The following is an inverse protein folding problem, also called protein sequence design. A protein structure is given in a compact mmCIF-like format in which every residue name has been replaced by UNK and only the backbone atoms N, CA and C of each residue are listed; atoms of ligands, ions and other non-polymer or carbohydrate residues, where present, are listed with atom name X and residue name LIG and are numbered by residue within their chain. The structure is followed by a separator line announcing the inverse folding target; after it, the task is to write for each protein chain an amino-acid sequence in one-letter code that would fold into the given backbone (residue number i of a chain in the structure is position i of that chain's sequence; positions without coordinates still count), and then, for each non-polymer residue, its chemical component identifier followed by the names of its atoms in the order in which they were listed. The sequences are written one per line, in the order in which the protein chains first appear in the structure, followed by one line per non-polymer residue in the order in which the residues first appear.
data_IF_918725876761
#
_entry.id   IF_918725876761
#
_cell.length_a   1.000
_cell.length_b   1.000
_cell.length_c   1.000
_cell.angle_alpha   90.00
_cell.angle_beta   90.00
_cell.angle_gamma   90.00
#
_symmetry.space_group_name_H-M   'P 1'
#
loop_
_entity.id
_entity.type
_entity.pdbx_description
1 polymer ?
#
# COMPACT_ATOMS: atom_id res chain seq x y z
N UNK A 1 -14.07 -32.51 -51.70
CA UNK A 1 -15.17 -31.62 -51.17
C UNK A 1 -15.28 -31.12 -49.85
N UNK A 2 -15.00 -29.72 -49.54
CA UNK A 2 -14.96 -29.04 -48.21
C UNK A 2 -14.64 -29.17 -46.84
N UNK A 3 -12.71 -28.67 -46.93
CA UNK A 3 -12.59 -28.27 -45.95
C UNK A 3 -12.92 -27.31 -44.83
N UNK A 4 -12.98 -27.04 -44.02
CA UNK A 4 -13.70 -25.94 -42.50
C UNK A 4 -12.51 -25.76 -42.31
N UNK A 5 -12.01 -24.21 -42.61
CA UNK A 5 -10.63 -23.16 -41.55
C UNK A 5 -11.85 -22.38 -41.42
N UNK A 6 -12.05 -21.94 -39.42
CA UNK A 6 -12.26 -21.22 -39.34
C UNK A 6 -11.34 -20.01 -38.48
N UNK A 7 -12.37 -19.12 -39.05
CA UNK A 7 -11.52 -18.05 -39.40
C UNK A 7 -11.89 -16.72 -38.48
N UNK A 8 -11.31 -15.74 -37.89
CA UNK A 8 -10.62 -15.03 -36.88
C UNK A 8 -11.60 -13.62 -36.95
N UNK A 9 -12.48 -13.59 -36.49
CA UNK A 9 -13.51 -12.23 -36.39
C UNK A 9 -12.69 -10.99 -35.64
N UNK A 10 -12.08 -10.13 -36.87
CA UNK A 10 -11.95 -8.75 -36.61
C UNK A 10 -13.46 -8.08 -36.43
N UNK A 11 -13.19 -7.18 -35.17
CA UNK A 11 -13.90 -6.42 -35.05
C UNK A 11 -13.69 -4.88 -35.93
N UNK A 12 -13.96 -4.73 -37.06
CA UNK A 12 -13.83 -3.04 -37.93
C UNK A 12 -15.37 -2.20 -37.41
N UNK A 13 -14.98 -1.14 -36.14
CA UNK A 13 -16.08 -0.12 -36.10
C UNK A 13 -16.15 0.78 -37.18
N UNK A 14 -17.31 1.30 -38.12
CA UNK A 14 -17.24 1.83 -38.99
C UNK A 14 -18.18 2.97 -38.23
N UNK A 15 -18.12 4.54 -38.45
CA UNK A 15 -18.19 5.55 -38.08
C UNK A 15 -19.24 5.61 -39.04
N UNK A 16 -20.61 6.12 -38.92
CA UNK A 16 -21.24 6.71 -39.66
C UNK A 16 -21.84 8.08 -39.15
N UNK A 17 -21.04 9.63 -40.11
CA UNK A 17 -21.96 10.76 -39.96
C UNK A 17 -22.81 10.95 -40.64
N UNK A 18 -24.15 11.59 -40.02
CA UNK A 18 -25.18 11.96 -40.12
C UNK A 18 -25.16 13.61 -40.82
N UNK A 19 -25.09 13.47 -41.74
CA UNK A 19 -25.49 15.12 -41.77
C UNK A 19 -26.83 15.52 -42.20
N UNK A 20 -27.38 16.40 -40.96
CA UNK A 20 -28.92 17.31 -41.35
C UNK A 20 -28.34 18.34 -41.62
N UNK A 21 -29.40 18.80 -43.01
CA UNK A 21 -29.26 20.45 -43.53
C UNK A 21 -30.70 20.84 -43.52
N UNK A 22 -30.78 22.01 -42.76
CA UNK A 22 -32.05 22.37 -43.00
C UNK A 22 -32.27 23.92 -42.20
N UNK A 23 -32.33 24.94 -42.76
CA UNK A 23 -32.15 26.61 -42.83
C UNK A 23 -33.34 27.39 -42.34
N UNK A 24 -33.68 28.55 -41.80
CA UNK A 24 -33.72 29.07 -40.55
C UNK A 24 -34.84 29.92 -40.79
N UNK A 25 -35.05 30.01 -39.18
CA UNK A 25 -36.22 31.43 -38.84
C UNK A 25 -35.79 31.95 -37.66
N UNK A 26 -35.39 33.27 -37.62
CA UNK A 26 -35.95 34.53 -36.58
C UNK A 26 -35.86 33.78 -34.94
N UNK A 27 -34.60 34.32 -34.67
CA UNK A 27 -34.52 35.37 -33.45
C UNK A 27 -35.32 34.65 -32.31
N UNK A 28 -34.20 34.44 -30.84
CA UNK A 28 -34.41 35.47 -29.74
C UNK A 28 -32.64 35.43 -29.11
N UNK A 29 -32.17 36.33 -29.21
CA UNK A 29 -30.95 36.70 -28.47
C UNK A 29 -30.80 36.35 -27.24
N UNK A 30 -30.68 35.34 -26.41
CA UNK A 30 -30.61 35.26 -24.99
C UNK A 30 -29.20 34.93 -24.96
N UNK A 31 -28.40 36.36 -24.37
CA UNK A 31 -26.67 35.97 -23.99
C UNK A 31 -26.84 34.61 -23.47
N UNK A 32 -26.27 33.87 -23.79
CA UNK A 32 -25.35 32.76 -23.44
C UNK A 32 -24.07 33.24 -23.28
N UNK A 33 -23.88 33.79 -21.47
CA UNK A 33 -22.82 33.64 -20.90
C UNK A 33 -21.60 32.45 -21.18
N UNK A 34 -20.71 32.89 -22.17
CA UNK A 34 -19.36 32.40 -22.21
C UNK A 34 -18.85 31.46 -20.36
N UNK A 35 -19.28 30.49 -20.39
CA UNK A 35 -18.68 29.86 -19.20
C UNK A 35 -16.97 30.11 -19.42
N UNK A 36 -16.46 31.15 -19.53
CA UNK A 36 -15.08 31.29 -19.29
C UNK A 36 -13.93 29.84 -18.49
N UNK A 37 -14.22 28.91 -19.35
CA UNK A 37 -13.24 28.26 -19.02
C UNK A 37 -11.70 28.59 -18.25
N UNK A 38 -11.97 29.38 -17.19
CA UNK A 38 -10.66 29.15 -16.25
C UNK A 38 -9.93 28.38 -16.18
N UNK A 39 -9.19 28.38 -17.08
CA UNK A 39 -7.40 28.01 -17.41
C UNK A 39 -7.24 28.09 -15.30
N UNK A 40 -7.63 27.44 -14.50
CA UNK A 40 -6.66 27.25 -13.03
C UNK A 40 -5.38 27.62 -12.95
N UNK A 41 -4.50 29.12 -12.99
CA UNK A 41 -3.42 29.42 -12.82
C UNK A 41 -3.07 28.70 -11.71
N UNK A 42 -2.26 27.37 -11.79
CA UNK A 42 -1.67 26.88 -10.40
C UNK A 42 -0.51 27.71 -9.69
N UNK A 43 -1.23 28.40 -8.50
CA UNK A 43 -0.15 29.44 -8.13
C UNK A 43 0.89 28.28 -7.08
N UNK A 44 1.82 27.89 -7.45
CA UNK A 44 2.63 27.31 -6.31
C UNK A 44 3.50 28.94 -5.96
N UNK A 45 2.55 30.21 -6.27
CA UNK A 45 3.35 31.04 -5.22
C UNK A 45 1.71 32.21 -4.63
N UNK A 46 2.31 32.43 -3.25
CA UNK A 46 1.52 33.32 -2.34
C UNK A 46 1.60 34.14 -2.13
N UNK A 47 1.01 35.78 -2.56
CA UNK A 47 1.79 37.05 -1.92
C UNK A 47 1.53 36.48 -0.37
N UNK A 48 2.28 37.31 0.66
CA UNK A 48 2.26 37.37 1.58
C UNK A 48 1.10 38.06 2.26
N UNK A 49 0.09 39.00 1.68
CA UNK A 49 -0.40 39.33 1.92
C UNK A 49 -2.19 38.69 1.76
N UNK A 50 -2.09 37.31 0.91
CA UNK A 50 -2.90 36.67 1.22
C UNK A 50 -2.96 35.20 1.83
N UNK A 51 -1.97 35.37 3.13
CA UNK A 51 -1.22 33.91 3.71
C UNK A 51 -2.91 34.54 4.53
N UNK A 52 -3.50 35.50 5.37
CA UNK A 52 -4.33 35.45 5.89
C UNK A 52 -5.82 34.58 5.28
N UNK A 53 -5.83 34.91 3.93
CA UNK A 53 -7.04 34.48 3.24
C UNK A 53 -7.14 32.93 3.22
N UNK A 54 -6.15 32.01 3.47
CA UNK A 54 -5.69 30.86 4.33
C UNK A 54 -6.08 30.40 4.94
N UNK A 55 -5.40 31.41 5.93
CA UNK A 55 -6.13 31.87 7.61
C UNK A 55 -4.50 31.03 8.42
N UNK A 56 -3.02 31.98 7.75
CA UNK A 56 -2.21 31.82 8.58
C UNK A 56 -1.87 33.41 8.55
N UNK A 57 -1.29 33.10 9.90
CA UNK A 57 -0.39 34.76 10.48
C UNK A 57 0.77 34.67 9.82
N UNK A 58 1.52 36.07 9.24
CA UNK A 58 2.11 36.41 8.44
C UNK A 58 3.60 36.28 9.26
N UNK A 59 3.31 36.86 10.78
CA UNK A 59 4.57 37.04 11.52
C UNK A 59 4.73 35.82 12.53
N UNK A 60 3.48 35.11 12.55
CA UNK A 60 3.80 33.76 12.95
C UNK A 60 4.77 32.46 12.16
N UNK A 61 4.26 32.88 11.23
CA UNK A 61 5.00 32.02 9.48
C UNK A 61 6.57 32.13 9.28
N UNK A 62 6.69 33.76 9.60
CA UNK A 62 8.10 34.06 9.36
C UNK A 62 9.01 33.56 10.61
N UNK A 63 8.60 33.62 11.82
CA UNK A 63 9.33 33.65 13.02
C UNK A 63 9.53 31.98 13.15
N UNK A 64 8.95 31.31 12.87
CA UNK A 64 8.38 29.80 12.70
C UNK A 64 9.78 29.00 11.99
N UNK A 65 9.90 30.00 10.70
CA UNK A 65 10.81 29.69 9.27
C UNK A 65 12.37 30.05 9.95
N UNK A 66 12.00 31.32 10.66
CA UNK A 66 13.45 31.54 11.49
C UNK A 66 13.54 30.93 12.19
N UNK A 67 13.07 29.95 13.15
CA UNK A 67 13.21 29.61 13.92
C UNK A 67 13.88 27.85 13.15
N UNK A 68 13.44 27.43 12.17
CA UNK A 68 13.71 25.88 11.96
C UNK A 68 15.10 26.40 11.01
N UNK A 69 16.05 27.72 10.83
CA UNK A 69 17.03 27.83 10.46
C UNK A 69 18.41 27.04 11.05
N UNK A 70 17.29 26.96 12.60
CA UNK A 70 18.17 26.62 13.93
C UNK A 70 18.21 25.03 14.73
N UNK A 71 16.98 24.91 13.67
CA UNK A 71 16.37 23.58 14.07
C UNK A 71 17.33 21.55 13.86
N UNK A 72 17.28 20.99 15.15
CA UNK A 72 17.86 20.37 15.65
C UNK A 72 18.29 19.01 14.07
N UNK A 73 19.49 19.54 13.68
CA UNK A 73 20.63 18.17 12.29
C UNK A 73 20.68 16.95 13.11
N UNK A 74 19.91 16.29 13.69
CA UNK A 74 19.71 14.96 13.77
C UNK A 74 21.25 14.65 14.44
N UNK A 75 21.65 13.17 15.22
CA UNK A 75 21.96 12.92 15.84
C UNK A 75 22.20 12.69 17.53
N UNK A 76 22.73 11.85 18.42
CA UNK A 76 22.54 11.92 19.82
C UNK A 76 22.72 12.93 20.12
N UNK A 77 21.79 13.69 21.01
CA UNK A 77 21.14 14.60 21.76
C UNK A 77 22.94 14.81 23.23
N UNK A 78 23.90 14.01 23.03
CA UNK A 78 24.98 14.31 23.68
C UNK A 78 26.28 14.16 23.12
N UNK A 79 25.96 14.33 21.85
CA UNK A 79 27.06 14.72 21.01
C UNK A 79 27.42 15.94 21.15
N UNK A 80 26.90 17.47 20.88
CA UNK A 80 27.23 18.38 21.11
C UNK A 80 25.99 19.48 21.76
N UNK A 81 25.55 19.68 22.81
CA UNK A 81 24.62 20.49 23.34
C UNK A 81 24.89 22.21 23.79
N UNK A 82 26.18 22.43 22.85
CA UNK A 82 26.89 23.58 22.84
C UNK A 82 26.19 24.68 22.20
N UNK A 83 25.47 24.62 21.40
CA UNK A 83 24.48 25.56 20.36
C UNK A 83 22.65 25.08 20.79
N UNK A 84 22.04 25.73 21.09
CA UNK A 84 20.34 25.42 21.59
C UNK A 84 19.85 25.45 20.38
N UNK A 85 19.59 23.93 19.91
CA UNK A 85 18.44 23.92 18.83
C UNK A 85 17.35 24.35 18.49
N UNK A 86 16.41 24.45 17.81
CA UNK A 86 15.39 24.30 17.61
C UNK A 86 14.53 22.76 17.21
N UNK A 87 13.53 22.54 18.55
CA UNK A 87 12.56 21.44 18.09
C UNK A 87 11.40 21.83 17.39
N UNK A 88 10.91 21.30 16.40
CA UNK A 88 9.99 22.07 15.61
C UNK A 88 8.40 21.54 16.54
N UNK A 89 7.49 22.47 16.76
CA UNK A 89 6.40 22.18 17.67
C UNK A 89 4.89 22.19 16.84
N UNK A 90 3.90 22.11 18.04
CA UNK A 90 2.59 21.70 17.23
C UNK A 90 2.58 22.97 16.20
N UNK A 91 2.89 24.09 16.72
CA UNK A 91 2.59 25.52 15.49
C UNK A 91 3.42 25.10 14.56
N UNK A 92 4.23 24.63 14.43
CA UNK A 92 4.53 24.48 13.04
C UNK A 92 3.98 23.48 12.21
N UNK A 93 3.58 22.26 13.16
CA UNK A 93 2.72 21.19 12.29
C UNK A 93 1.53 21.84 11.57
N UNK A 94 0.70 22.72 12.79
CA UNK A 94 -0.70 23.85 12.25
C UNK A 94 -0.17 25.14 11.70
N UNK A 95 0.66 25.75 11.27
CA UNK A 95 1.26 26.12 10.56
C UNK A 95 1.41 25.58 8.88
N UNK A 96 1.50 24.22 8.77
CA UNK A 96 1.88 23.35 7.24
C UNK A 96 0.26 23.21 6.52
N UNK A 97 -0.75 23.14 8.22
CA UNK A 97 -2.38 22.38 7.43
C UNK A 97 -2.71 23.52 6.54
N UNK A 98 -2.86 24.85 6.74
CA UNK A 98 -3.21 25.61 5.48
C UNK A 98 -2.94 25.71 4.20
N UNK A 99 -1.42 25.42 4.06
CA UNK A 99 -0.68 25.44 2.89
C UNK A 99 -1.33 24.30 2.00
N UNK A 100 -1.20 22.78 2.89
CA UNK A 100 -1.53 21.89 2.03
C UNK A 100 -2.97 21.95 1.83
N UNK A 101 -3.69 22.30 2.46
CA UNK A 101 -5.17 22.66 2.08
C UNK A 101 -5.18 23.11 0.89
N UNK A 102 -4.60 24.81 1.16
CA UNK A 102 -4.57 25.52 -0.13
C UNK A 102 -4.36 24.65 -1.39
N UNK A 103 -3.29 24.04 -1.67
CA UNK A 103 -2.22 22.87 -2.58
C UNK A 103 -3.91 22.33 -2.56
N UNK A 104 -3.82 20.94 -2.11
CA UNK A 104 -4.99 20.35 -2.26
C UNK A 104 -6.03 20.79 -3.08
N UNK A 105 -6.53 21.56 -2.50
CA UNK A 105 -7.88 22.60 -3.33
C UNK A 105 -7.88 23.68 -4.15
N UNK A 106 -6.26 23.93 -5.08
CA UNK A 106 -6.36 24.29 -6.48
C UNK A 106 -6.10 23.57 -7.06
N UNK A 107 -5.61 22.29 -6.68
CA UNK A 107 -4.81 20.60 -7.95
C UNK A 107 -5.74 19.52 -7.81
N UNK A 108 -6.88 20.28 -7.78
CA UNK A 108 -8.11 19.44 -8.06
C UNK A 108 -8.30 17.91 -7.39
N UNK A 109 -7.70 18.19 -5.83
CA UNK A 109 -8.40 17.15 -4.82
C UNK A 109 -9.74 17.05 -4.34
N UNK A 110 -10.17 15.75 -4.44
CA UNK A 110 -11.49 15.49 -4.52
C UNK A 110 -11.51 15.26 -3.13
N UNK A 111 -12.20 16.06 -1.55
CA UNK A 111 -12.68 15.92 -0.68
C UNK A 111 -13.11 14.69 -0.43
N UNK A 112 -13.40 13.65 0.02
CA UNK A 112 -13.87 12.50 0.44
C UNK A 112 -14.99 12.54 1.43
N UNK A 113 -16.48 12.10 1.64
CA UNK A 113 -17.17 11.99 2.51
C UNK A 113 -16.59 11.76 3.64
N UNK A 114 -17.56 12.32 4.83
CA UNK A 114 -17.04 11.82 6.57
C UNK A 114 -16.87 10.36 6.64
N UNK A 115 -17.69 9.44 6.06
CA UNK A 115 -17.78 8.48 5.96
C UNK A 115 -16.84 7.50 5.20
N UNK A 116 -16.54 7.96 4.61
CA UNK A 116 -15.30 7.31 3.30
C UNK A 116 -14.13 7.74 4.02
N UNK A 117 -14.04 8.76 4.28
CA UNK A 117 -12.77 9.49 5.51
C UNK A 117 -12.33 8.52 6.74
N UNK A 118 -13.63 8.07 7.31
CA UNK A 118 -13.20 7.40 8.45
C UNK A 118 -12.84 6.23 8.56
N UNK A 119 -13.91 5.26 7.23
CA UNK A 119 -13.74 3.71 6.60
C UNK A 119 -12.67 3.70 6.29
N UNK A 120 -12.10 4.03 5.65
CA UNK A 120 -10.04 4.36 5.02
C UNK A 120 -9.56 4.77 6.04
N UNK A 121 -9.40 5.08 6.93
CA UNK A 121 -8.60 5.31 7.75
C UNK A 121 -8.57 4.04 8.24
N UNK A 122 -9.34 3.61 8.85
CA UNK A 122 -9.40 1.93 9.58
C UNK A 122 -8.84 1.28 8.93
N UNK A 123 -9.31 1.48 7.52
CA UNK A 123 -9.14 0.40 6.35
C UNK A 123 -7.64 0.29 6.27
N UNK A 124 -6.83 1.10 5.89
CA UNK A 124 -5.75 1.17 5.38
C UNK A 124 -4.81 1.33 7.09
N UNK A 125 -5.21 1.69 7.59
CA UNK A 125 -4.16 1.97 9.22
C UNK A 125 -4.33 1.34 10.27
N UNK A 126 -5.57 0.22 10.29
CA UNK A 126 -6.20 -0.29 11.52
C UNK A 126 -6.61 1.21 12.43
N UNK A 127 -6.75 2.13 12.11
CA UNK A 127 -6.93 3.09 13.58
C UNK A 127 -8.58 3.89 13.61
N UNK A 128 -9.22 3.89 14.54
CA UNK A 128 -10.35 4.32 14.54
C UNK A 128 -10.36 5.68 14.86
N UNK A 129 -10.44 6.93 14.24
CA UNK A 129 -11.03 8.05 14.54
C UNK A 129 -11.58 8.41 16.23
N UNK A 130 -11.02 9.08 16.96
CA UNK A 130 -12.45 9.25 17.63
C UNK A 130 -12.68 11.00 17.29
N UNK A 131 -12.67 11.51 16.51
CA UNK A 131 -12.91 12.92 15.60
C UNK A 131 -13.04 13.46 17.05
N UNK A 132 -12.36 14.23 17.34
CA UNK A 132 -12.16 15.35 18.72
C UNK A 132 -12.57 16.40 18.04
N UNK A 133 -13.70 17.11 18.12
CA UNK A 133 -13.65 18.37 17.32
C UNK A 133 -12.93 19.69 17.38
N UNK A 134 -12.33 19.81 18.72
CA UNK A 134 -11.46 20.60 19.25
C UNK A 134 -9.82 21.25 18.58
N UNK A 135 -9.28 19.75 18.38
CA UNK A 135 -8.19 20.30 17.83
C UNK A 135 -7.99 20.42 16.32
N UNK A 136 -9.04 19.55 15.46
CA UNK A 136 -8.94 19.51 14.33
C UNK A 136 -8.56 18.60 13.41
N UNK A 137 -7.37 17.86 14.12
CA UNK A 137 -6.68 16.81 13.86
C UNK A 137 -6.36 16.06 14.58
N UNK A 138 -5.87 14.48 14.21
CA UNK A 138 -5.28 13.57 15.48
C UNK A 138 -4.06 12.77 14.56
N UNK A 139 -3.61 12.28 15.37
CA UNK A 139 -2.08 12.09 15.02
C UNK A 139 -3.04 9.94 14.40
N UNK A 140 -1.94 9.52 13.90
CA UNK A 140 -2.68 7.89 13.24
C UNK A 140 -1.65 7.12 13.83
N UNK A 141 -2.26 6.39 14.71
CA UNK A 141 -1.09 5.37 15.20
C UNK A 141 -1.06 5.59 17.32
N UNK A 142 -1.09 6.71 17.65
CA UNK A 142 -1.04 7.01 19.11
C UNK A 142 -2.43 7.28 19.59
N UNK A 143 -2.54 7.69 21.34
CA UNK A 143 -3.70 7.84 21.86
C UNK A 143 -3.13 9.02 22.23
N UNK A 144 -2.80 10.33 21.74
CA UNK A 144 -2.04 11.09 22.28
C UNK A 144 -1.93 13.58 21.38
N UNK A 145 -1.43 13.63 22.36
CA UNK A 145 -1.05 14.76 21.64
C UNK A 145 -0.22 15.17 20.46
N UNK A 146 0.00 16.30 20.24
CA UNK A 146 1.12 16.45 18.60
C UNK A 146 2.49 15.86 18.93
N UNK A 147 3.22 14.79 18.83
CA UNK A 147 4.35 14.54 18.10
C UNK A 147 5.16 13.83 17.17
N UNK A 148 6.11 15.32 16.80
CA UNK A 148 6.71 15.50 15.48
C UNK A 148 7.06 14.19 14.74
N UNK A 149 7.92 12.87 15.39
CA UNK A 149 7.56 11.55 15.14
C UNK A 149 6.29 11.04 14.61
N UNK A 150 5.76 11.01 14.73
CA UNK A 150 4.21 10.55 14.01
C UNK A 150 4.29 10.48 12.83
N UNK A 151 4.09 9.54 12.10
CA UNK A 151 4.25 9.02 10.48
C UNK A 151 3.07 10.19 10.11
N UNK A 152 1.90 10.14 10.51
CA UNK A 152 0.46 10.25 9.71
C UNK A 152 -0.22 11.00 10.95
N UNK A 153 -1.39 12.01 10.17
CA UNK A 153 -2.11 12.97 10.93
C UNK A 153 -3.22 12.72 9.86
N UNK A 154 -4.41 12.35 10.51
CA UNK A 154 -5.84 12.49 10.04
C UNK A 154 -6.17 14.36 10.35
N UNK A 155 -6.39 15.26 8.88
CA UNK A 155 -7.34 16.40 9.13
C UNK A 155 -8.69 16.16 8.95
N UNK A 156 -9.77 16.95 9.99
CA UNK A 156 -10.96 16.61 10.25
C UNK A 156 -11.80 17.21 9.22
N UNK A 157 -11.45 18.63 9.35
CA UNK A 157 -12.36 19.64 8.48
C UNK A 157 -12.20 19.46 7.21
N UNK A 158 -10.93 18.96 6.63
CA UNK A 158 -10.81 19.40 5.14
C UNK A 158 -10.61 17.78 4.48
N UNK A 159 -10.61 16.62 5.76
CA UNK A 159 -10.64 15.52 5.86
C UNK A 159 -9.54 14.79 4.73
N UNK A 160 -8.23 15.28 4.90
CA UNK A 160 -7.04 14.73 4.64
C UNK A 160 -6.08 14.07 5.02
N UNK A 161 -5.13 13.21 4.83
CA UNK A 161 -4.12 12.99 5.65
C UNK A 161 -2.65 13.60 5.19
N UNK A 162 -2.22 14.34 6.38
CA UNK A 162 -0.66 14.85 5.97
C UNK A 162 0.18 13.82 7.00
N UNK A 163 1.59 14.52 7.08
CA UNK A 163 2.63 14.38 7.58
C UNK A 163 3.13 15.19 8.24
N UNK A 164 4.51 14.95 9.20
CA UNK A 164 5.44 16.07 9.42
C UNK A 164 6.50 16.49 8.45
N UNK A 165 6.20 18.07 8.22
CA UNK A 165 7.44 18.96 7.69
C UNK A 165 7.83 19.94 8.11
N UNK A 166 9.32 19.98 8.05
CA UNK A 166 9.46 21.37 8.40
C UNK A 166 8.85 22.33 7.51
N UNK A 167 8.66 23.83 7.59
CA UNK A 167 7.83 24.70 7.15
C UNK A 167 9.13 25.19 5.45
N UNK A 168 10.33 24.81 5.95
CA UNK A 168 11.15 25.19 4.85
C UNK A 168 11.42 24.13 4.04
N UNK A 169 10.96 22.99 4.22
CA UNK A 169 10.92 22.29 3.64
C UNK A 169 9.49 21.89 2.54
N UNK A 170 8.70 22.42 3.08
CA UNK A 170 7.06 22.78 2.26
C UNK A 170 7.51 24.45 1.29
N UNK A 171 7.97 25.51 1.85
CA UNK A 171 7.98 26.23 1.33
C UNK A 171 9.32 27.19 0.45
N UNK A 172 9.29 28.49 0.42
CA UNK A 172 10.61 29.25 0.39
C UNK A 172 9.90 30.19 0.61
N UNK A 173 10.87 31.66 1.08
CA UNK A 173 10.36 32.85 1.06
C UNK A 173 11.24 33.85 0.14
N UNK A 174 10.35 34.46 -1.03
CA UNK A 174 10.90 35.81 -2.04
C UNK A 174 10.38 36.93 -1.92
N UNK A 175 11.37 37.58 -1.00
CA UNK A 175 10.57 38.90 -0.99
C UNK A 175 9.20 38.78 -0.09
N UNK A 176 8.08 39.30 -0.78
CA UNK A 176 6.64 39.50 -0.57
C UNK A 176 5.72 38.90 -0.76
N UNK A 177 6.44 37.38 -1.14
CA UNK A 177 5.84 35.90 -1.73
C UNK A 177 6.66 35.13 -0.93
N UNK A 178 5.37 33.95 -0.70
CA UNK A 178 5.74 32.38 -0.46
C UNK A 178 5.78 31.48 -2.09
N UNK A 179 7.09 30.78 -2.27
CA UNK A 179 6.80 29.82 -2.93
C UNK A 179 6.55 28.35 -2.43
N UNK A 180 6.18 27.69 -3.10
CA UNK A 180 5.57 26.24 -1.95
C UNK A 180 6.38 25.48 -3.22
N UNK A 181 7.29 24.07 -2.53
CA UNK A 181 7.80 23.34 -3.21
C UNK A 181 7.07 22.36 -3.28
N UNK A 182 6.78 21.98 -4.71
CA UNK A 182 5.46 21.56 -5.32
C UNK A 182 5.79 20.04 -5.03
N UNK A 183 6.75 19.15 -4.88
CA UNK A 183 7.03 17.81 -5.11
C UNK A 183 6.23 17.28 -3.31
N UNK A 184 6.39 17.61 -2.29
CA UNK A 184 6.06 17.50 -0.85
C UNK A 184 4.16 17.45 -0.98
N UNK A 185 3.77 18.24 -1.72
CA UNK A 185 2.42 18.51 -1.62
C UNK A 185 1.78 17.64 -2.45
N UNK A 186 2.55 17.31 -3.95
CA UNK A 186 1.97 16.31 -5.13
C UNK A 186 1.85 14.63 -4.06
N UNK A 187 2.92 14.68 -3.48
CA UNK A 187 3.12 13.53 -2.68
C UNK A 187 1.68 13.28 -1.76
N UNK A 188 1.63 14.43 -0.88
CA UNK A 188 0.12 14.45 0.03
C UNK A 188 -0.65 14.03 -0.59
N UNK A 189 -1.20 14.70 -2.01
CA UNK A 189 -2.42 14.52 -2.38
C UNK A 189 -2.36 13.34 -3.46
N UNK A 190 -0.68 12.44 -3.44
CA UNK A 190 -0.97 11.12 -4.31
C UNK A 190 -1.30 10.06 -2.72
N UNK A 191 -0.65 10.62 -1.91
CA UNK A 191 -1.24 9.54 -1.05
C UNK A 191 -2.63 9.58 -0.53
N UNK A 192 -3.35 10.50 -0.68
CA UNK A 192 -4.84 10.94 -0.44
C UNK A 192 -5.36 10.49 -1.23
N UNK A 193 -5.02 10.47 -2.76
CA UNK A 193 -5.60 10.16 -3.61
C UNK A 193 -5.81 8.58 -3.64
N UNK A 194 -4.53 8.07 -3.71
CA UNK A 194 -4.32 6.34 -3.45
C UNK A 194 -5.02 5.86 -2.14
N UNK A 195 -4.88 6.59 -1.18
CA UNK A 195 -5.83 5.85 -0.02
C UNK A 195 -7.56 6.33 0.12
N UNK A 196 -7.67 7.18 -0.51
CA UNK A 196 -9.56 7.31 -0.43
C UNK A 196 -9.87 6.81 -1.74
N UNK A 197 -9.15 6.82 -3.11
CA UNK A 197 -9.70 6.39 -4.16
C UNK A 197 -9.41 5.18 -4.65
N UNK A 198 -7.92 4.50 -4.31
CA UNK A 198 -7.34 3.70 -5.19
C UNK A 198 -6.69 4.27 -6.42
N UNK A 199 -6.64 5.25 -6.37
CA UNK A 199 -5.85 6.53 -7.75
C UNK A 199 -4.45 5.60 -8.17
N UNK A 200 -4.69 4.64 -9.15
CA UNK A 200 -3.96 3.86 -9.62
C UNK A 200 -2.50 4.79 -10.40
N UNK A 201 -2.87 6.39 -11.13
CA UNK A 201 -2.12 7.03 -11.24
C UNK A 201 -1.02 8.14 -9.81
N UNK A 202 -1.57 7.95 -8.90
CA UNK A 202 -1.27 8.33 -7.70
C UNK A 202 -0.51 7.58 -7.35
N UNK A 203 -0.80 6.14 -6.80
CA UNK A 203 0.15 4.82 -6.81
C UNK A 203 1.69 5.56 -7.64
N UNK A 204 1.07 5.31 -8.73
CA UNK A 204 2.72 5.40 -9.91
C UNK A 204 3.24 7.10 -9.44
N UNK A 205 2.26 7.87 -9.42
CA UNK A 205 3.37 8.96 -8.95
C UNK A 205 3.91 8.85 -7.77
N UNK A 206 3.44 7.99 -6.50
CA UNK A 206 4.39 7.80 -5.37
C UNK A 206 5.14 7.10 -5.62
N UNK A 207 5.73 5.91 -6.10
CA UNK A 207 6.26 4.68 -6.61
C UNK A 207 7.48 5.65 -7.52
N UNK A 208 7.49 6.47 -7.98
CA UNK A 208 8.24 7.48 -8.71
C UNK A 208 9.00 9.02 -8.41
N UNK A 209 8.10 9.61 -7.26
CA UNK A 209 8.15 10.48 -6.86
C UNK A 209 9.49 10.66 -5.58
N UNK A 210 10.86 11.26 -6.10
CA UNK A 210 12.04 11.20 -5.10
C UNK A 210 12.01 12.16 -3.81
N UNK A 211 12.21 12.36 -3.27
CA UNK A 211 12.21 13.52 -2.08
C UNK A 211 12.94 14.08 -2.33
N UNK A 212 12.59 15.76 -2.39
CA UNK A 212 12.59 17.07 -1.89
C UNK A 212 12.95 17.77 -0.49
N UNK A 213 14.51 17.70 -0.38
CA UNK A 213 14.48 18.37 1.20
C UNK A 213 16.32 18.59 1.25
N UNK A 214 16.25 19.95 2.19
CA UNK A 214 18.07 19.86 2.44
C UNK A 214 18.45 18.35 3.28
N UNK A 215 19.58 17.80 2.86
CA UNK A 215 20.07 17.04 3.71
C UNK A 215 21.48 17.21 4.34
N UNK A 216 20.34 17.75 6.25
CA UNK A 216 21.06 18.50 6.92
C UNK A 216 20.91 18.19 8.25
N UNK A 217 20.35 16.50 8.20
CA UNK A 217 19.87 15.92 9.19
C UNK A 217 18.67 16.31 9.99
N UNK A 218 17.84 16.68 9.68
CA UNK A 218 16.62 17.22 10.46
C UNK A 218 15.54 16.02 10.27
N UNK A 219 15.89 14.74 9.81
CA UNK A 219 14.93 13.93 9.62
C UNK A 219 15.14 13.32 8.09
N UNK A 220 14.98 11.71 8.14
CA UNK A 220 15.16 11.33 7.20
C UNK A 220 14.17 11.95 6.11
N UNK A 221 14.91 11.87 4.70
CA UNK A 221 14.25 11.91 3.57
C UNK A 221 12.88 11.38 3.37
N UNK A 222 11.75 11.64 3.64
CA UNK A 222 10.27 11.06 3.76
C UNK A 222 9.90 11.58 2.16
N UNK A 223 10.26 10.36 1.55
CA UNK A 223 9.91 9.86 -0.56
C UNK A 223 8.37 9.67 -0.26
N UNK A 224 7.66 9.46 -1.81
CA UNK A 224 6.83 8.29 -1.95
C UNK A 224 6.98 6.87 -2.06
N UNK A 225 8.34 6.35 -1.93
CA UNK A 225 8.72 4.78 -1.76
C UNK A 225 8.47 4.55 -0.15
N UNK A 226 9.01 5.63 0.95
CA UNK A 226 8.59 5.46 1.97
C UNK A 226 7.20 5.44 2.40
N UNK A 227 6.83 6.46 1.68
CA UNK A 227 5.11 6.69 2.01
C UNK A 227 4.63 4.68 1.97
N UNK A 228 5.12 4.78 0.46
CA UNK A 228 4.48 2.89 0.24
C UNK A 228 5.16 1.76 1.19
N UNK A 229 6.22 2.02 1.64
CA UNK A 229 7.31 1.27 2.17
C UNK A 229 6.16 1.18 3.99
N UNK A 230 5.55 2.62 4.47
CA UNK A 230 5.12 2.44 5.56
C UNK A 230 3.78 1.86 5.94
N UNK A 231 2.74 1.98 4.76
CA UNK A 231 1.62 1.61 4.44
C UNK A 231 1.78 -0.11 4.34
N UNK A 232 2.54 -0.45 3.53
CA UNK A 232 2.93 -2.21 3.54
C UNK A 232 3.43 -2.68 4.92
N UNK A 233 4.30 -2.13 5.47
CA UNK A 233 5.25 -3.02 6.48
C UNK A 233 5.02 -2.14 7.96
N UNK A 234 4.70 -0.81 8.21
CA UNK A 234 4.71 -0.34 9.33
C UNK A 234 2.83 -0.68 9.64
N UNK A 235 2.12 -0.15 8.28
CA UNK A 235 0.68 -0.13 8.87
C UNK A 235 0.16 -1.19 7.94
N UNK A 236 0.40 -2.74 7.49
CA UNK A 236 0.09 -3.40 7.32
C UNK A 236 -1.24 -3.96 6.52
N UNK A 237 -1.23 -2.78 5.28
CA UNK A 237 -1.78 -2.42 4.39
C UNK A 237 -1.73 -3.09 3.11
N UNK A 238 -2.30 -4.62 3.64
CA UNK A 238 -1.99 -5.81 2.28
C UNK A 238 -3.29 -6.00 1.99
N UNK A 239 -4.11 -5.15 1.43
CA UNK A 239 -5.77 -5.22 1.02
C UNK A 239 -5.60 -4.28 -0.26
N UNK A 240 -4.42 -3.87 -0.76
CA UNK A 240 -4.38 -3.24 -2.50
C UNK A 240 -3.14 -4.46 -2.60
N UNK A 241 -3.71 -4.67 -4.00
CA UNK A 241 -2.94 -5.67 -4.79
C UNK A 241 -2.05 -5.15 -5.10
N UNK A 242 -1.74 -4.12 -5.27
CA UNK A 242 -1.43 -3.07 -6.25
C UNK A 242 0.12 -2.74 -5.28
N UNK A 243 0.01 -2.18 -4.18
CA UNK A 243 1.12 -2.40 -2.72
C UNK A 243 1.89 -3.75 -2.76
N UNK A 244 1.24 -4.59 -2.75
CA UNK A 244 1.63 -6.06 -2.49
C UNK A 244 2.34 -6.42 -3.69
N UNK A 245 1.99 -5.75 -4.69
CA UNK A 245 2.76 -6.31 -5.85
C UNK A 245 4.52 -5.18 -6.09
N UNK A 246 4.01 -4.70 -5.83
CA UNK A 246 4.98 -3.19 -5.48
C UNK A 246 6.23 -3.76 -4.53
N UNK A 247 5.85 -4.32 -3.62
CA UNK A 247 6.77 -4.58 -2.76
C UNK A 247 7.36 -5.86 -2.72
N UNK A 248 6.55 -6.99 -3.34
CA UNK A 248 7.00 -8.22 -3.41
C UNK A 248 8.10 -7.73 -4.54
N UNK A 249 8.29 -7.45 -5.41
CA UNK A 249 8.61 -6.83 -6.64
C UNK A 249 10.31 -6.36 -5.74
N UNK A 250 10.08 -4.84 -5.44
CA UNK A 250 10.97 -4.82 -4.90
C UNK A 250 12.01 -4.96 -3.92
N UNK A 251 11.26 -5.92 -3.12
CA UNK A 251 12.04 -7.15 -2.04
C UNK A 251 12.23 -8.71 -2.28
N UNK A 252 11.94 -9.14 -3.43
CA UNK A 252 12.16 -9.99 -4.44
C UNK A 252 12.99 -11.04 -3.64
N UNK A 253 14.75 -10.46 -2.95
CA UNK A 253 15.52 -11.20 -2.77
C UNK A 253 15.97 -10.97 -0.94
N UNK A 254 14.39 -10.72 -0.34
CA UNK A 254 14.79 -10.81 0.78
C UNK A 254 12.88 -11.34 1.23
N UNK A 255 12.70 -12.40 0.76
CA UNK A 255 11.25 -12.93 0.91
C UNK A 255 10.96 -13.36 1.84
N UNK A 256 12.26 -13.39 3.16
CA UNK A 256 11.08 -13.92 4.97
C UNK A 256 10.47 -12.65 4.65
N UNK A 257 11.09 -11.43 4.72
CA UNK A 257 9.84 -10.23 5.43
C UNK A 257 8.13 -10.09 4.48
N UNK A 258 8.48 -10.57 3.12
CA UNK A 258 7.03 -11.01 2.84
C UNK A 258 6.68 -12.07 3.41
N UNK A 259 7.00 -13.29 3.50
CA UNK A 259 6.04 -14.55 3.60
C UNK A 259 5.84 -14.35 4.83
N UNK A 260 6.79 -13.57 6.12
CA UNK A 260 6.27 -13.55 7.45
C UNK A 260 4.82 -13.17 7.59
N UNK A 261 4.69 -12.04 6.50
CA UNK A 261 3.40 -11.13 7.14
C UNK A 261 1.92 -12.11 6.50
N UNK A 262 2.19 -13.33 5.89
CA UNK A 262 1.29 -14.31 5.14
C UNK A 262 0.31 -14.28 6.33
N UNK A 263 0.69 -14.90 7.48
CA UNK A 263 -0.09 -15.17 8.53
C UNK A 263 0.13 -14.56 9.69
N UNK A 264 -0.81 -14.11 10.66
CA UNK A 264 -0.75 -13.36 12.06
C UNK A 264 -1.87 -13.43 13.21
N UNK A 265 -1.97 -12.76 14.23
CA UNK A 265 -2.69 -13.34 14.85
C UNK A 265 -3.66 -11.71 15.42
N UNK A 266 -4.85 -11.68 15.32
CA UNK A 266 -6.07 -11.14 15.91
C UNK A 266 -5.55 -10.51 17.75
N UNK A 267 -5.61 -9.63 17.65
CA UNK A 267 -5.39 -9.71 19.80
C UNK A 267 -6.20 -10.54 20.48
N UNK A 268 -6.96 -11.29 19.74
CA UNK A 268 -8.03 -12.22 20.65
C UNK A 268 -6.96 -13.66 19.87
N UNK A 269 -5.93 -13.59 19.67
CA UNK A 269 -5.26 -14.83 18.99
C UNK A 269 -6.00 -15.45 18.15
N UNK A 270 -6.90 -15.39 17.68
CA UNK A 270 -7.49 -16.19 16.44
C UNK A 270 -6.45 -15.47 14.90
N UNK A 271 -6.16 -16.39 14.12
CA UNK A 271 -5.61 -16.59 13.52
C UNK A 271 -5.74 -15.33 12.13
N UNK A 272 -5.16 -14.59 11.85
CA UNK A 272 -5.41 -13.43 10.24
C UNK A 272 -4.60 -14.06 9.34
N UNK A 273 -5.24 -14.64 7.99
CA UNK A 273 -4.56 -14.31 6.74
C UNK A 273 -5.00 -13.82 5.70
N UNK A 274 -3.52 -13.05 5.39
CA UNK A 274 -3.16 -12.43 4.27
C UNK A 274 -3.58 -12.98 3.11
N UNK A 275 -4.73 -12.95 2.50
CA UNK A 275 -4.78 -14.18 1.22
C UNK A 275 -4.11 -13.44 -0.04
N UNK A 276 -4.75 -12.23 0.22
CA UNK A 276 -3.78 -11.28 -1.23
C UNK A 276 -2.67 -11.28 -1.39
N UNK A 277 -1.38 -11.93 -0.29
CA UNK A 277 -0.19 -11.73 -0.21
C UNK A 277 0.19 -13.30 -1.00
N UNK A 278 -0.84 -14.28 -0.50
CA UNK A 278 -0.51 -15.28 -1.42
C UNK A 278 -0.90 -15.39 -2.83
N UNK A 279 -2.14 -14.75 -3.14
CA UNK A 279 -2.12 -14.15 -4.13
C UNK A 279 -1.34 -13.41 -5.34
N UNK A 280 -0.35 -12.77 -4.59
CA UNK A 280 0.35 -11.91 -5.08
C UNK A 280 1.41 -13.11 -5.21
N UNK A 281 2.12 -13.66 -4.85
CA UNK A 281 3.49 -14.48 -5.15
C UNK A 281 2.73 -15.42 -5.95
N UNK A 282 1.24 -16.81 -5.99
CA UNK A 282 0.91 -16.93 -7.20
C UNK A 282 0.58 -16.36 -8.53
N UNK A 283 0.50 -15.34 -8.29
CA UNK A 283 0.36 -14.40 -9.72
C UNK A 283 2.17 -13.70 -10.11
N UNK A 284 3.54 -13.95 -9.98
CA UNK A 284 4.79 -13.58 -10.09
C UNK A 284 5.23 -14.94 -10.50
N UNK A 285 4.68 -16.39 -9.88
CA UNK A 285 4.82 -17.92 -10.20
C UNK A 285 4.89 -18.17 -11.29
N UNK A 286 5.69 -18.70 -11.71
CA UNK A 286 5.71 -19.24 -13.18
C UNK A 286 6.46 -20.47 -13.67
N UNK A 287 5.82 -21.14 -14.70
CA UNK A 287 6.22 -22.81 -15.26
C UNK A 287 8.52 -22.98 -14.94
N UNK A 288 8.68 -21.74 -15.26
CA UNK A 288 10.48 -21.93 -14.88
C UNK A 288 10.48 -20.62 -13.80
N UNK A 289 10.29 -20.04 -13.49
CA UNK A 289 10.34 -19.05 -12.14
C UNK A 289 8.83 -19.48 -11.19
N UNK A 290 9.63 -20.19 -10.62
CA UNK A 290 8.86 -20.68 -9.03
C UNK A 290 9.87 -20.81 -7.68
N UNK A 291 10.79 -20.49 -7.99
CA UNK A 291 11.69 -20.37 -6.53
C UNK A 291 11.02 -19.84 -5.14
N UNK A 292 10.29 -18.95 -5.39
CA UNK A 292 9.97 -17.98 -4.75
C UNK A 292 8.85 -18.61 -4.20
N UNK A 293 8.07 -19.49 -4.98
CA UNK A 293 7.02 -20.53 -4.32
C UNK A 293 7.39 -21.87 -3.56
N UNK A 294 8.81 -22.43 -4.05
CA UNK A 294 8.87 -23.71 -3.40
C UNK A 294 10.14 -23.13 -2.76
N UNK A 295 10.84 -22.27 -2.81
CA UNK A 295 12.28 -21.77 -1.90
C UNK A 295 11.76 -21.72 -0.68
N UNK A 296 11.24 -20.61 -1.17
CA UNK A 296 10.62 -19.10 0.10
C UNK A 296 9.29 -19.40 0.68
N UNK A 297 7.93 -19.42 -0.21
CA UNK A 297 6.97 -19.85 0.38
C UNK A 297 6.51 -21.01 1.03
N UNK A 298 6.37 -22.07 0.59
CA UNK A 298 6.83 -23.37 0.82
C UNK A 298 7.47 -23.95 2.12
N UNK A 299 8.60 -23.65 1.86
CA UNK A 299 10.06 -23.89 2.87
C UNK A 299 9.26 -23.48 4.12
N UNK A 300 8.96 -21.96 4.42
CA UNK A 300 8.41 -21.28 5.06
C UNK A 300 7.28 -21.42 6.10
N UNK A 301 6.41 -21.96 5.15
CA UNK A 301 5.01 -22.75 5.55
C UNK A 301 5.54 -24.28 6.28
N UNK A 302 6.29 -25.08 5.93
CA UNK A 302 6.66 -26.11 6.28
C UNK A 302 7.65 -25.95 7.52
N UNK A 303 8.46 -25.51 7.82
CA UNK A 303 9.30 -24.87 9.27
C UNK A 303 8.63 -23.96 10.24
N UNK A 304 7.32 -23.28 9.54
CA UNK A 304 6.25 -22.93 10.77
C UNK A 304 5.53 -23.93 11.35
N UNK A 305 4.89 -24.79 10.65
CA UNK A 305 4.53 -26.00 10.86
C UNK A 305 5.03 -26.97 11.99
N UNK A 306 6.41 -27.22 11.69
CA UNK A 306 7.40 -27.93 12.29
C UNK A 306 8.17 -27.10 13.55
N UNK A 307 7.93 -25.59 14.05
CA UNK A 307 8.62 -25.26 14.91
C UNK A 307 9.74 -25.02 14.45
N UNK A 308 10.53 -25.17 13.36
CA UNK A 308 11.67 -25.08 12.90
C UNK A 308 12.48 -23.94 12.37
N UNK A 309 14.06 -23.49 12.89
CA UNK A 309 14.62 -22.03 12.29
C UNK A 309 13.73 -21.06 12.80
N UNK A 310 12.96 -20.80 14.17
CA UNK A 310 12.30 -19.96 14.63
C UNK A 310 11.12 -19.35 13.75
N UNK A 311 10.92 -20.06 12.68
CA UNK A 311 9.19 -19.53 12.11
C UNK A 311 8.46 -19.62 12.75
N UNK A 312 7.90 -20.22 13.69
CA UNK A 312 6.53 -20.18 14.51
C UNK A 312 6.71 -19.23 15.51
N UNK A 313 7.29 -17.84 15.26
CA UNK A 313 7.50 -16.11 16.09
C UNK A 313 6.52 -16.23 16.40
N UNK A 314 5.73 -16.29 15.92
CA UNK A 314 4.05 -16.23 16.68
C UNK A 314 3.16 -16.68 17.39
N UNK A 315 4.10 -18.42 17.56
CA UNK A 315 3.50 -19.42 18.67
C UNK A 315 1.89 -19.76 18.11
N UNK A 316 1.49 -20.08 17.05
CA UNK A 316 0.40 -20.81 16.08
C UNK A 316 -0.01 -22.06 17.13
N UNK A 317 -0.70 -22.49 17.50
CA UNK A 317 -1.38 -23.70 17.90
C UNK A 317 -1.67 -24.64 16.69
N UNK A 318 -1.45 -25.84 16.80
CA UNK A 318 -2.05 -27.18 16.54
C UNK A 318 -3.12 -26.78 15.31
N UNK A 319 -4.29 -26.37 16.09
CA UNK A 319 -5.24 -25.77 15.46
C UNK A 319 -4.94 -24.52 14.07
N UNK A 320 -4.36 -23.70 14.76
CA UNK A 320 -4.34 -22.63 13.47
C UNK A 320 -2.59 -22.68 12.59
N UNK A 321 -1.72 -23.84 13.06
CA UNK A 321 -1.42 -24.32 11.99
C UNK A 321 -1.88 -25.39 10.96
N UNK A 322 -2.85 -26.08 11.63
CA UNK A 322 -3.37 -26.48 10.70
C UNK A 322 -4.66 -26.18 9.44
N UNK A 323 -4.83 -24.80 10.08
CA UNK A 323 -5.62 -23.52 8.77
C UNK A 323 -4.26 -23.45 8.14
N UNK A 324 -3.58 -22.53 8.51
CA UNK A 324 -2.64 -22.82 7.74
C UNK A 324 -2.02 -23.38 6.36
N UNK A 325 -1.90 -24.93 7.47
CA UNK A 325 -1.46 -25.75 5.91
C UNK A 325 -2.74 -26.20 5.30
N UNK A 326 -4.17 -26.06 5.45
CA UNK A 326 -5.20 -26.20 4.10
C UNK A 326 -4.75 -24.58 3.13
N UNK A 327 -4.56 -23.76 3.86
CA UNK A 327 -4.06 -21.82 2.93
C UNK A 327 -3.26 -22.56 1.89
N UNK A 328 -2.10 -23.53 2.36
CA UNK A 328 -1.46 -23.61 1.42
C UNK A 328 -1.42 -24.50 0.81
N UNK A 329 -2.04 -25.35 1.18
CA UNK A 329 -2.74 -26.70 0.38
C UNK A 329 -3.79 -26.07 -0.98
N UNK A 330 -4.36 -25.16 -0.77
CA UNK A 330 -5.11 -24.55 -1.82
C UNK A 330 -4.54 -23.83 -2.56
N UNK A 331 -3.42 -23.06 -2.11
CA UNK A 331 -2.60 -22.41 -2.98
C UNK A 331 -1.76 -23.61 -4.43
N UNK A 332 -1.43 -24.33 -3.15
CA UNK A 332 -0.02 -25.51 -3.91
C UNK A 332 -0.85 -25.95 -5.02
N UNK A 333 -2.10 -26.67 -4.64
CA UNK A 333 -3.30 -27.28 -5.69
C UNK A 333 -3.44 -26.63 -6.68
N UNK A 334 -3.96 -25.44 -6.76
CA UNK A 334 -3.83 -24.56 -8.05
C UNK A 334 -2.95 -24.21 -8.59
N UNK A 335 -1.71 -24.13 -7.87
CA UNK A 335 -0.80 -24.08 -8.68
C UNK A 335 0.17 -25.29 -9.48
N UNK A 336 -0.02 -26.13 -8.97
CA UNK A 336 0.09 -27.15 -9.74
C UNK A 336 -0.39 -27.71 -10.98
N UNK A 337 -1.79 -27.89 -10.60
CA UNK A 337 -2.96 -27.64 -11.70
C UNK A 337 -2.40 -26.69 -12.88
N UNK A 338 -2.16 -25.51 -12.68
CA UNK A 338 -1.64 -24.43 -13.75
C UNK A 338 -0.54 -24.70 -14.76
N UNK A 339 0.56 -25.31 -13.74
CA UNK A 339 2.21 -25.61 -13.98
C UNK A 339 2.21 -27.44 -14.10
N UNK A 340 1.26 -28.00 -14.12
CA UNK A 340 0.98 -29.23 -14.56
C UNK A 340 2.40 -29.64 -15.71
N UNK A 341 2.25 -29.67 -16.76
CA UNK A 341 3.30 -29.34 -17.60
C UNK A 341 4.60 -29.70 -17.55
N UNK A 342 4.78 -28.65 -16.45
CA UNK A 342 6.51 -28.66 -15.63
C UNK A 342 6.58 -29.19 -14.67
N UNK A 343 5.94 -30.13 -14.28
CA UNK A 343 5.66 -31.24 -13.55
C UNK A 343 6.18 -32.44 -14.03
N UNK A 344 5.35 -32.51 -15.13
CA UNK A 344 5.92 -33.51 -16.23
C UNK A 344 7.17 -33.85 -16.65
N UNK A 345 7.72 -32.39 -17.61
CA UNK A 345 8.90 -32.09 -17.47
C UNK A 345 9.95 -32.09 -16.63
N UNK A 346 9.92 -32.33 -15.12
CA UNK A 346 10.90 -32.27 -14.21
C UNK A 346 11.26 -31.18 -14.11
N UNK A 347 10.38 -30.00 -14.51
CA UNK A 347 11.37 -28.39 -13.98
C UNK A 347 10.43 -28.41 -12.67
N UNK A 348 9.20 -28.37 -12.22
CA UNK A 348 8.69 -28.45 -10.74
C UNK A 348 8.78 -29.51 -10.29
N UNK A 349 8.99 -29.80 -8.64
CA UNK A 349 9.32 -30.94 -8.43
C UNK A 349 7.77 -31.83 -8.40
N UNK A 350 7.86 -33.12 -8.76
CA UNK A 350 7.12 -34.22 -8.55
C UNK A 350 6.48 -34.57 -7.04
N UNK A 351 7.09 -34.49 -6.08
CA UNK A 351 6.13 -34.35 -4.79
C UNK A 351 5.76 -32.86 -4.78
N UNK A 352 4.54 -33.22 -4.49
CA UNK A 352 3.88 -31.97 -3.34
C UNK A 352 4.56 -31.41 -1.97
N UNK A 353 4.70 -29.88 -1.64
CA UNK A 353 4.89 -29.36 -0.33
C UNK A 353 3.96 -30.13 0.68
N UNK A 354 2.50 -29.90 0.11
CA UNK A 354 1.39 -30.46 1.29
C UNK A 354 1.41 -31.95 1.15
N UNK A 355 1.98 -32.62 -0.12
CA UNK A 355 2.79 -34.05 0.70
C UNK A 355 3.59 -34.55 1.64
N UNK A 356 4.77 -33.70 1.39
CA UNK A 356 5.94 -33.87 2.50
C UNK A 356 5.15 -33.59 3.75
N UNK A 357 4.24 -31.95 4.10
CA UNK A 357 3.54 -31.34 4.95
C UNK A 357 2.73 -32.83 5.67
N UNK A 358 1.77 -33.55 5.22
CA UNK A 358 0.94 -34.22 5.48
C UNK A 358 2.38 -36.09 6.01
N UNK A 359 2.92 -36.24 5.17
CA UNK A 359 4.04 -37.41 5.63
C UNK A 359 4.75 -36.83 7.60
N UNK A 360 5.35 -36.08 7.24
CA UNK A 360 6.31 -35.69 8.18
C UNK A 360 5.78 -35.04 9.12
N UNK A 361 4.48 -33.56 9.25
CA UNK A 361 3.50 -33.44 10.05
C UNK A 361 2.19 -33.88 10.56
N UNK A 362 2.28 -35.30 10.88
CA UNK A 362 0.88 -36.29 10.67
C UNK A 362 -0.19 -35.53 11.75
N UNK A 363 0.66 -35.18 12.70
CA UNK A 363 -0.31 -34.25 13.74
C UNK A 363 -1.62 -33.62 13.42
N UNK A 364 -0.65 -32.71 12.38
CA UNK A 364 -1.37 -30.83 12.03
C UNK A 364 -2.49 -31.52 10.92
N UNK A 365 -1.73 -32.66 9.94
CA UNK A 365 -3.10 -33.46 8.80
C UNK A 365 -3.93 -33.72 9.19
N UNK A 366 -3.62 -34.69 10.17
CA UNK A 366 -4.92 -35.04 11.31
C UNK A 366 -5.82 -34.23 11.81
N UNK A 367 -5.72 -33.26 12.42
CA UNK A 367 -6.03 -32.26 12.86
C UNK A 367 -6.91 -31.86 11.95
N UNK A 368 -6.38 -31.11 10.51
CA UNK A 368 -7.27 -30.50 9.74
C UNK A 368 -8.41 -31.42 9.03
N UNK A 369 -7.85 -33.19 8.99
CA UNK A 369 -9.16 -34.08 8.10
C UNK A 369 -9.96 -34.09 8.99
N UNK A 370 -9.31 -33.90 10.48
CA UNK A 370 -10.83 -34.47 11.40
C UNK A 370 -11.71 -32.96 11.37
N UNK A 371 -11.37 -31.43 10.87
CA UNK A 371 -12.01 -30.53 10.73
C UNK A 371 -12.72 -30.33 9.35
N UNK A 372 -12.62 -31.20 8.63
CA UNK A 372 -13.18 -31.23 7.33
C UNK A 372 -11.63 -30.59 6.49
N UNK A 373 -10.81 -30.26 6.56
CA UNK A 373 -9.89 -28.92 6.18
C UNK A 373 -10.60 -27.95 6.42
N UNK A 374 -11.85 -27.24 7.37
CA UNK A 374 -11.71 -26.14 7.80
C UNK A 374 -12.57 -25.24 6.11
N UNK A 375 -13.36 -26.20 5.46
CA UNK A 375 -13.63 -25.75 4.41
C UNK A 375 -12.41 -25.04 3.40
N UNK A 376 -11.06 -24.66 3.62
CA UNK A 376 -10.66 -24.05 2.82
C UNK A 376 -9.94 -25.06 1.71
N UNK A 377 -9.82 -26.05 2.35
CA UNK A 377 -9.38 -27.01 1.16
C UNK A 377 -10.53 -28.15 0.98
N UNK A 378 -10.99 -28.93 -0.16
CA UNK A 378 -11.39 -30.00 -0.13
C UNK A 378 -10.88 -30.94 -0.28
N UNK A 379 -11.72 -32.35 0.23
CA UNK A 379 -10.90 -33.38 0.49
C UNK A 379 -10.71 -34.63 -0.20
N UNK A 380 -11.26 -34.04 -1.66
CA UNK A 380 -10.93 -34.56 -2.74
C UNK A 380 -9.52 -33.71 -3.58
N UNK A 381 -9.14 -32.42 -3.07
CA UNK A 381 -8.47 -31.79 -3.18
C UNK A 381 -7.02 -32.48 -2.85
N UNK A 382 -7.08 -33.08 -1.53
CA UNK A 382 -5.95 -33.26 -0.80
C UNK A 382 -5.66 -34.39 -1.25
N UNK A 383 -6.81 -35.69 -1.50
CA UNK A 383 -6.76 -37.00 -1.72
C UNK A 383 -6.16 -36.91 -3.53
N UNK A 384 -5.96 -36.34 -3.90
CA UNK A 384 -5.32 -35.73 -5.30
C UNK A 384 -3.21 -35.59 -5.00
N UNK A 385 -3.60 -34.54 -4.04
CA UNK A 385 -2.43 -34.32 -3.58
C UNK A 385 -1.42 -35.49 -2.92
N UNK A 386 -1.97 -35.91 -2.29
CA UNK A 386 -1.24 -37.52 -1.59
C UNK A 386 -0.89 -38.44 -2.43
N UNK A 387 -1.88 -38.70 -3.54
CA UNK A 387 -1.66 -39.69 -4.36
C UNK A 387 -0.66 -39.02 -5.28
N UNK A 388 -0.74 -37.85 -5.99
CA UNK A 388 0.50 -37.37 -6.77
C UNK A 388 1.95 -37.78 -5.80
N UNK A 389 1.90 -37.54 -5.03
CA UNK A 389 3.51 -37.47 -4.28
C UNK A 389 3.55 -38.74 -3.74
N UNK A 390 2.66 -40.05 -3.75
CA UNK A 390 3.31 -41.38 -3.52
C UNK A 390 3.31 -41.85 -4.61
N UNK A 391 2.79 -41.33 -5.76
CA UNK A 391 2.74 -42.45 -7.20
C UNK A 391 4.01 -42.20 -7.73
N UNK A 392 5.51 -40.91 -7.12
CA UNK A 392 6.53 -41.38 -7.74
C UNK A 392 7.28 -42.63 -6.68
N UNK A 393 6.99 -42.65 -6.06
CA UNK A 393 7.51 -43.72 -5.15
C UNK A 393 7.78 -44.95 -5.42
N UNK A 394 7.04 -45.57 -6.79
CA UNK A 394 7.42 -46.77 -7.49
C UNK A 394 8.58 -46.43 -8.40
N UNK A 395 9.23 -45.63 -8.71
CA UNK A 395 10.04 -46.09 -9.88
C UNK A 395 11.41 -45.41 -9.03
N UNK A 396 11.70 -44.58 -8.20
CA UNK A 396 12.85 -44.68 -7.53
C UNK A 396 13.63 -44.97 -6.29
N UNK A 397 14.85 -45.39 -6.11
CA UNK A 397 15.86 -46.10 -4.82
C UNK A 397 15.28 -44.90 -4.05
N UNK A 398 15.51 -45.57 -2.47
CA UNK A 398 15.56 -44.87 -1.23
C UNK A 398 16.84 -43.84 -1.21
N UNK A 399 16.41 -42.52 -1.18
CA UNK A 399 17.47 -41.66 -0.48
C UNK A 399 18.35 -42.21 0.84
N UNK A 400 19.53 -42.59 0.78
CA UNK A 400 20.19 -42.98 2.17
C UNK A 400 20.45 -41.65 2.64
#
# INVERSE_FOLDING_TARGET
MKKILGLVSLFALTIIFVKCTGNPKRANIVIMESHKTTHTHYDSIISMERLKEIGIDRNTLLRHIELQENAWNGGDFRDDQSIPQYMPTETDFQLTIPLVKYYLSTHGYKQPSTELFQERIKFVFGYQLKMDKTKGYEGIGTDGDFDFTLPYYAIYKNRFITYNWLLRDLLSVEGDKIKLKSQVFQQIKALNNFIFYNDVNAFKLLENLQSQGDDDGLGTFYNGENILEDLFASYNYYKSPMLNQWYFLKYKDEPYDFVNRIFDKAPNNNIIVHTLLIETIEKNTTGTKHDYYNDNFANYVYDLIRDENGMNSKHFTIEQKARIFCYFANSEYKMREKYRQYITSNVWDPMPWTCLIMLRCKEIYQYARTHKYFGISSPKMMEELEHEGLSDESNGPDPE
#
